data_IF_884272898354
#
_entry.id   IF_884272898354
#
_cell.length_a   1.000
_cell.length_b   1.000
_cell.length_c   1.000
_cell.angle_alpha   90.00
_cell.angle_beta   90.00
_cell.angle_gamma   90.00
#
_symmetry.space_group_name_H-M   'P 1'
#
loop_
_entity.id
_entity.type
_entity.pdbx_description
1 polymer ?
#
# COMPACT_ATOMS: atom_id res chain seq x y z
N UNK A 1 11.67 19.47 -0.45
CA UNK A 1 10.71 18.93 -0.06
C UNK A 1 10.91 17.62 0.40
N UNK A 2 9.76 17.15 1.54
CA UNK A 2 9.96 15.80 2.24
C UNK A 2 8.74 14.80 0.91
N UNK A 3 9.47 13.57 0.57
CA UNK A 3 8.81 12.69 -0.12
C UNK A 3 7.92 12.07 0.96
N UNK A 4 6.42 12.06 0.27
CA UNK A 4 5.62 11.16 1.52
C UNK A 4 5.76 9.64 0.25
N UNK A 5 5.61 8.56 0.94
CA UNK A 5 5.62 7.40 0.63
C UNK A 5 3.90 6.83 0.82
N UNK A 6 3.35 6.18 -0.26
CA UNK A 6 2.17 5.74 -0.23
C UNK A 6 2.47 4.37 -0.71
N UNK A 7 1.88 3.33 0.28
CA UNK A 7 1.97 2.04 0.31
C UNK A 7 0.02 1.56 0.08
N UNK A 8 0.09 1.11 -1.32
CA UNK A 8 -1.46 0.09 -1.75
C UNK A 8 -1.03 -1.29 -1.82
N UNK A 9 -1.57 -2.03 -0.99
CA UNK A 9 -1.51 -3.09 -0.41
C UNK A 9 -3.24 -3.90 -0.83
N UNK A 10 -3.08 -4.91 -2.12
CA UNK A 10 -4.45 -5.81 -2.63
C UNK A 10 -4.67 -4.67 -3.62
N UNK A 11 -4.56 -3.85 -4.45
CA UNK A 11 -4.87 -2.93 -5.44
C UNK A 11 -4.46 -3.62 -6.87
N UNK A 12 -5.71 -3.80 -7.64
CA UNK A 12 -5.19 -4.10 -9.11
C UNK A 12 -4.52 -2.96 -9.55
N UNK A 13 -3.57 -3.25 -10.45
CA UNK A 13 -2.96 -2.67 -11.26
C UNK A 13 -3.74 -1.26 -12.09
N UNK A 14 -5.26 -1.72 -12.66
CA UNK A 14 -5.35 -0.70 -12.95
C UNK A 14 -6.23 0.68 -11.61
N UNK A 15 -6.12 0.43 -10.34
CA UNK A 15 -6.87 0.76 -9.46
C UNK A 15 -5.17 1.68 -8.98
N UNK A 16 -4.11 1.27 -9.13
CA UNK A 16 -3.33 1.54 -8.65
C UNK A 16 -2.34 2.86 -9.56
N UNK A 17 -2.81 2.31 -10.86
CA UNK A 17 -2.52 3.47 -11.83
C UNK A 17 -3.40 4.74 -11.73
N UNK A 18 -4.77 4.12 -11.26
CA UNK A 18 -5.57 5.43 -10.96
C UNK A 18 -5.01 5.86 -10.05
N UNK A 19 -4.52 5.64 -8.74
CA UNK A 19 -4.60 6.35 -7.27
C UNK A 19 -3.36 6.97 -7.45
N UNK A 20 -2.27 6.74 -8.52
CA UNK A 20 -1.20 7.36 -8.82
C UNK A 20 -1.15 8.68 -9.70
N UNK A 21 -2.09 8.54 -10.76
CA UNK A 21 -2.92 9.80 -11.45
C UNK A 21 -3.16 10.46 -10.62
N UNK A 22 -3.76 10.77 -9.85
CA UNK A 22 -4.88 11.62 -9.04
C UNK A 22 -3.85 12.07 -7.94
N UNK A 23 -2.96 11.88 -7.24
CA UNK A 23 -2.19 11.93 -6.49
C UNK A 23 -0.90 12.91 -6.94
N UNK A 24 -0.64 12.41 -8.05
CA UNK A 24 0.29 13.06 -8.58
C UNK A 24 -0.08 14.72 -9.32
N UNK A 25 -1.30 14.24 -9.70
CA UNK A 25 -2.27 16.01 -9.71
C UNK A 25 -2.16 16.95 -8.37
N UNK A 26 -2.34 15.84 -7.28
CA UNK A 26 -2.55 17.00 -6.01
C UNK A 26 -0.84 17.02 -5.17
N UNK A 27 0.02 15.74 -5.27
CA UNK A 27 1.27 16.63 -5.08
C UNK A 27 2.18 15.45 -5.47
N UNK A 28 3.23 15.77 -6.56
CA UNK A 28 4.49 15.82 -7.43
C UNK A 28 5.38 14.58 -6.58
N UNK A 29 5.56 15.04 -5.07
CA UNK A 29 6.32 14.75 -4.03
C UNK A 29 6.32 12.76 -3.34
N UNK A 30 4.94 12.54 -3.68
CA UNK A 30 4.21 11.29 -3.34
C UNK A 30 4.76 10.38 -4.57
N UNK A 31 5.12 9.45 -3.71
CA UNK A 31 6.17 8.03 -3.90
C UNK A 31 4.85 6.80 -3.67
N UNK A 32 4.25 6.57 -5.29
CA UNK A 32 3.28 4.99 -4.83
C UNK A 32 3.98 3.99 -5.22
N UNK A 33 4.03 3.04 -4.00
CA UNK A 33 4.04 1.47 -3.72
C UNK A 33 3.13 0.48 -4.15
N UNK A 34 3.29 -0.70 -4.51
CA UNK A 34 2.47 -1.55 -4.67
C UNK A 34 2.70 -2.94 -4.15
N UNK A 35 2.24 -2.96 -3.14
CA UNK A 35 3.16 -4.12 -2.49
C UNK A 35 1.75 -5.35 -2.83
N UNK A 36 1.89 -7.30 -2.69
CA UNK A 36 0.90 -7.63 -2.57
C UNK A 36 1.15 -8.65 -1.08
N UNK A 37 0.01 -9.26 -0.92
CA UNK A 37 0.27 -10.05 0.60
C UNK A 37 1.50 -11.11 0.62
N UNK A 38 1.92 -11.29 0.01
CA UNK A 38 3.18 -12.05 -0.17
C UNK A 38 4.34 -11.24 0.36
N UNK A 39 4.27 -10.14 -0.91
CA UNK A 39 5.61 -8.90 0.12
C UNK A 39 5.77 -8.54 0.71
N UNK A 40 4.29 -8.46 1.57
CA UNK A 40 4.36 -7.70 2.86
C UNK A 40 4.64 -8.88 4.07
N UNK A 41 4.09 -9.74 3.61
CA UNK A 41 5.14 -11.32 4.32
C UNK A 41 6.38 -11.23 4.40
N UNK A 42 6.89 -11.25 3.29
CA UNK A 42 8.29 -11.36 3.51
C UNK A 42 9.28 -9.91 3.30
N UNK A 43 9.14 -9.03 2.67
CA UNK A 43 9.80 -7.45 3.32
C UNK A 43 9.36 -6.70 4.18
N UNK A 44 10.57 -6.45 5.16
CA UNK A 44 10.54 -5.36 6.22
C UNK A 44 10.92 -4.41 5.37
N UNK A 45 11.40 -3.65 4.45
CA UNK A 45 12.31 -2.95 4.13
C UNK A 45 11.15 -1.56 2.86
N UNK A 46 10.27 -2.44 2.62
CA UNK A 46 9.40 -1.14 1.76
C UNK A 46 8.54 -0.50 2.87
N UNK A 47 7.71 -1.61 3.80
CA UNK A 47 6.59 -1.11 4.57
C UNK A 47 7.35 0.17 5.87
N UNK A 48 8.55 0.26 6.82
CA UNK A 48 9.02 1.26 7.32
C UNK A 48 9.24 2.45 6.72
N UNK A 49 9.33 2.49 5.63
CA UNK A 49 9.52 3.82 5.02
C UNK A 49 8.34 4.49 4.46
N UNK A 50 7.11 3.78 4.32
CA UNK A 50 5.75 4.41 3.97
C UNK A 50 4.85 5.32 5.50
N UNK A 51 4.79 6.33 4.78
CA UNK A 51 4.08 7.59 5.22
C UNK A 51 2.45 6.84 5.83
N UNK A 52 1.76 6.79 4.62
CA UNK A 52 0.53 6.50 4.42
C UNK A 52 0.40 4.44 4.16
N UNK A 53 -0.45 4.09 4.41
CA UNK A 53 -1.17 2.36 3.50
C UNK A 53 -2.32 2.57 3.73
N UNK A 54 -2.62 2.60 2.45
CA UNK A 54 -4.63 2.16 1.48
C UNK A 54 -4.39 0.66 1.57
N UNK A 55 -5.44 0.10 1.83
CA UNK A 55 -5.63 -1.39 2.31
C UNK A 55 -6.81 -0.90 1.40
N UNK A 56 -7.19 -2.49 0.51
CA UNK A 56 -8.03 -2.74 -0.08
C UNK A 56 -8.67 -4.63 0.79
N UNK A 57 -9.56 -4.05 0.94
CA UNK A 57 -10.22 -5.01 1.62
C UNK A 57 -11.48 -5.67 0.63
N UNK A 58 -11.48 -7.10 0.47
CA UNK A 58 -11.66 -7.74 -0.33
C UNK A 58 -13.18 -8.64 0.39
N UNK A 59 -13.98 -8.86 -0.18
CA UNK A 59 -15.19 -9.63 0.07
C UNK A 59 -14.89 -11.06 1.14
N UNK A 60 -13.59 -11.57 0.74
CA UNK A 60 -13.15 -12.36 1.44
C UNK A 60 -12.68 -12.08 2.62
N UNK A 61 -13.30 -12.46 3.91
CA UNK A 61 -13.41 -12.02 5.15
C UNK A 61 -11.62 -12.45 5.82
N UNK A 62 -11.74 -13.97 5.15
CA UNK A 62 -10.09 -14.24 5.65
C UNK A 62 -8.98 -13.69 5.14
N UNK A 63 -8.92 -13.47 3.87
CA UNK A 63 -7.62 -12.74 3.17
C UNK A 63 -7.71 -11.40 3.87
N UNK A 64 -8.85 -10.44 4.03
CA UNK A 64 -8.54 -9.48 4.33
C UNK A 64 -8.25 -9.26 6.21
N UNK A 65 -8.40 -10.48 6.92
CA UNK A 65 -8.02 -10.32 8.31
C UNK A 65 -6.45 -10.75 8.29
N UNK A 66 -6.33 -11.56 7.07
CA UNK A 66 -4.76 -12.38 7.00
C UNK A 66 -4.01 -10.79 6.72
N UNK A 67 -4.23 -9.65 5.78
CA UNK A 67 -3.77 -8.79 5.21
C UNK A 67 -3.94 -7.41 6.90
N UNK A 68 -4.67 -7.50 7.14
CA UNK A 68 -4.86 -6.37 8.51
C UNK A 68 -3.53 -7.10 9.52
N UNK A 69 -3.87 -8.11 9.89
CA UNK A 69 -2.86 -9.01 11.00
C UNK A 69 -1.22 -8.63 10.60
N UNK A 70 -0.88 -8.80 9.78
CA UNK A 70 0.27 -8.50 9.12
C UNK A 70 1.00 -7.59 8.88
N UNK A 71 -0.19 -6.45 8.31
CA UNK A 71 0.21 -4.90 8.22
C UNK A 71 0.53 -4.58 9.65
N UNK A 72 -0.82 -5.26 11.15
CA UNK A 72 -0.42 -4.66 12.44
C UNK A 72 0.63 -5.08 12.77
N UNK A 73 1.35 -6.17 12.34
CA UNK A 73 2.09 -7.11 12.76
C UNK A 73 3.92 -5.97 12.64
N UNK A 74 3.65 -5.17 11.42
CA UNK A 74 4.65 -4.16 10.81
C UNK A 74 4.91 -3.07 11.12
N UNK A 75 3.74 -2.60 11.87
CA UNK A 75 3.78 -1.26 12.40
C UNK A 75 2.75 -1.03 13.86
#
# INVERSE_FOLDING_TARGET
MIKRHVLCLNFSDKEHLVIAQKLAKVNADVILQKASLNEVTNEDNGLSKANLILLMLSNNIEESKTLLKQVKKQF
#
